data_IF_411687870239
#
_entry.id   IF_411687870239
#
_cell.length_a   1.000
_cell.length_b   1.000
_cell.length_c   1.000
_cell.angle_alpha   90.00
_cell.angle_beta   90.00
_cell.angle_gamma   90.00
#
_symmetry.space_group_name_H-M   'P 1'
#
loop_
_entity.id
_entity.type
_entity.pdbx_description
1 polymer ?
#
# COMPACT_ATOMS: atom_id res chain seq x y z
N UNK A 1 -12.47 44.30 -6.73
CA UNK A 1 -12.49 42.85 -8.10
C UNK A 1 -11.41 42.51 -8.06
N UNK A 2 -11.09 41.66 -7.26
CA UNK A 2 -9.93 41.36 -6.99
C UNK A 2 -9.40 40.15 -5.66
N UNK A 3 -10.34 39.63 -5.21
CA UNK A 3 -10.15 39.01 -3.75
C UNK A 3 -10.98 37.52 -3.78
N UNK A 4 -10.73 37.42 -5.64
CA UNK A 4 -11.43 35.76 -5.64
C UNK A 4 -10.61 34.67 -6.16
N UNK A 5 -9.80 34.74 -6.85
CA UNK A 5 -8.75 34.28 -7.48
C UNK A 5 -7.85 33.05 -6.40
N UNK A 6 -8.26 33.60 -5.53
CA UNK A 6 -7.54 31.99 -4.22
C UNK A 6 -8.47 30.94 -3.50
N UNK A 7 -9.66 31.09 -4.08
CA UNK A 7 -10.25 29.93 -4.22
C UNK A 7 -10.33 28.50 -4.73
N UNK A 8 -9.15 27.25 -4.13
CA UNK A 8 -9.58 26.07 -4.21
C UNK A 8 -8.29 25.54 -4.99
N UNK A 9 -7.00 25.76 -4.53
CA UNK A 9 -5.96 25.36 -5.36
C UNK A 9 -4.97 24.70 -4.22
N UNK A 10 -5.68 24.48 -2.99
CA UNK A 10 -5.12 23.58 -2.10
C UNK A 10 -5.63 22.46 -2.05
N UNK A 11 -6.18 21.59 -3.34
CA UNK A 11 -6.27 20.30 -3.09
C UNK A 11 -4.92 19.40 -4.20
N UNK A 12 -4.08 19.66 -3.45
CA UNK A 12 -2.57 19.59 -3.72
C UNK A 12 -1.39 18.96 -2.63
N UNK A 13 -2.48 18.84 -1.31
CA UNK A 13 -1.69 18.12 -0.25
C UNK A 13 -2.02 16.76 0.41
N UNK A 14 -1.62 16.19 -0.65
CA UNK A 14 -1.45 14.55 -0.68
C UNK A 14 -0.05 14.16 0.02
N UNK A 15 -0.22 14.69 1.58
CA UNK A 15 0.68 14.09 2.10
C UNK A 15 0.75 13.34 2.87
N UNK A 16 0.42 11.63 2.19
CA UNK A 16 0.56 10.68 3.04
C UNK A 16 2.26 10.20 2.81
N UNK A 17 3.04 10.78 3.83
CA UNK A 17 4.31 10.68 4.08
C UNK A 17 4.95 9.60 3.34
N UNK A 18 5.95 8.77 2.67
CA UNK A 18 6.41 7.23 2.65
C UNK A 18 6.55 6.65 4.04
N UNK A 19 5.63 7.47 5.33
CA UNK A 19 6.34 6.43 6.31
C UNK A 19 5.30 5.84 7.01
N UNK A 20 3.89 5.69 6.03
CA UNK A 20 2.69 4.89 6.49
C UNK A 20 3.29 3.52 6.07
N UNK A 21 2.92 2.15 6.20
CA UNK A 21 2.37 0.93 6.18
C UNK A 21 2.08 1.05 4.89
N UNK A 22 1.15 1.75 4.34
CA UNK A 22 0.76 1.70 3.43
C UNK A 22 1.16 2.28 2.15
N UNK A 23 2.26 3.21 2.30
CA UNK A 23 3.07 4.32 1.45
C UNK A 23 4.35 3.44 0.87
N UNK A 24 4.81 2.57 2.07
CA UNK A 24 5.61 1.64 1.83
C UNK A 24 5.56 0.14 0.85
N UNK A 25 4.23 -0.52 1.37
CA UNK A 25 3.52 -1.43 0.28
C UNK A 25 3.11 -0.79 -0.96
N UNK A 26 2.81 0.02 -1.41
CA UNK A 26 2.64 1.01 -2.48
C UNK A 26 4.08 1.15 -3.38
N UNK A 27 4.64 1.52 -2.65
CA UNK A 27 6.11 0.92 -2.97
C UNK A 27 6.66 -0.32 -3.81
N UNK A 28 6.26 -1.10 -2.83
CA UNK A 28 7.03 -2.68 -3.41
C UNK A 28 5.85 -3.04 -4.17
N UNK A 29 4.49 -2.40 -4.05
CA UNK A 29 4.01 -3.24 -5.44
C UNK A 29 4.30 -2.22 -6.80
N UNK A 30 4.90 -1.01 -6.57
CA UNK A 30 5.27 -0.53 -7.86
C UNK A 30 6.45 -1.22 -8.52
N UNK A 31 7.16 -1.78 -7.79
CA UNK A 31 8.61 -2.21 -8.10
C UNK A 31 8.34 -3.67 -8.32
N UNK A 32 7.40 -4.11 -8.14
CA UNK A 32 6.66 -5.64 -8.48
C UNK A 32 5.75 -5.28 -9.46
N UNK A 33 5.07 -4.44 -10.15
CA UNK A 33 3.79 -4.65 -10.99
C UNK A 33 4.23 -3.47 -11.61
N UNK A 34 4.69 -2.47 -11.35
CA UNK A 34 4.65 -1.31 -12.39
C UNK A 34 3.81 -0.18 -12.13
N UNK A 35 2.47 -0.73 -11.04
CA UNK A 35 1.08 0.45 -10.41
C UNK A 35 1.62 1.68 -9.72
N UNK A 36 1.25 2.51 -10.03
CA UNK A 36 2.16 3.70 -9.38
C UNK A 36 1.69 3.50 -7.91
N UNK A 37 2.57 3.61 -7.04
CA UNK A 37 2.28 3.42 -5.59
C UNK A 37 1.01 4.67 -4.84
N UNK A 38 0.38 5.83 -6.06
CA UNK A 38 -0.68 6.57 -5.58
C UNK A 38 -1.85 5.96 -6.27
N UNK A 39 -2.06 4.73 -6.34
CA UNK A 39 -3.30 4.07 -7.36
C UNK A 39 -2.88 2.91 -5.55
N UNK A 40 -2.11 2.62 -5.31
CA UNK A 40 -2.26 2.08 -4.14
C UNK A 40 -3.17 2.75 -2.97
N UNK A 41 -4.86 2.30 -2.49
CA UNK A 41 -5.21 2.70 -1.08
C UNK A 41 -5.47 1.76 -0.74
N UNK A 42 -5.83 2.53 0.59
CA UNK A 42 -6.14 0.61 1.54
C UNK A 42 -7.70 0.16 0.65
N UNK A 43 -8.82 0.63 0.05
CA UNK A 43 -10.01 0.10 -0.62
C UNK A 43 -9.71 -0.43 -1.72
N UNK A 44 -8.32 -0.81 -2.55
CA UNK A 44 -8.17 -1.18 -3.39
C UNK A 44 -7.65 -2.44 -2.95
N UNK A 45 -8.56 -3.46 -4.29
CA UNK A 45 -8.01 -4.94 -4.38
C UNK A 45 -6.53 -5.01 -5.08
N UNK A 46 -5.82 -5.93 -4.46
CA UNK A 46 -4.49 -6.23 -5.59
C UNK A 46 -5.29 -6.65 -6.69
N UNK A 47 -6.43 -7.39 -6.87
CA UNK A 47 -6.50 -7.58 -8.65
C UNK A 47 -7.15 -6.68 -9.07
N UNK A 48 -7.62 -5.89 -8.71
CA UNK A 48 -8.54 -4.75 -9.55
C UNK A 48 -7.02 -3.24 -9.89
N UNK A 49 -5.76 -3.21 -8.97
CA UNK A 49 -4.51 -3.53 -9.49
C UNK A 49 -3.61 -3.95 -10.80
N UNK A 50 -4.24 -4.83 -11.02
CA UNK A 50 -4.22 -6.21 -12.21
C UNK A 50 -2.81 -6.66 -11.53
N UNK A 51 -2.37 -6.71 -10.10
CA UNK A 51 -1.92 -7.57 -9.76
C UNK A 51 -1.69 -8.98 -9.79
N UNK A 52 -1.29 -9.98 -10.57
CA UNK A 52 -1.06 -11.19 -11.10
C UNK A 52 -0.73 -11.94 -9.94
N UNK A 53 -1.04 -13.80 -9.61
CA UNK A 53 -0.57 -14.08 -8.53
C UNK A 53 0.74 -14.24 -8.41
N UNK A 54 1.55 -14.68 -9.66
CA UNK A 54 2.98 -14.49 -9.40
C UNK A 54 3.96 -12.79 -8.82
N UNK A 55 2.78 -12.15 -9.52
CA UNK A 55 3.85 -10.82 -8.77
C UNK A 55 2.79 -10.34 -6.98
N UNK A 56 1.65 -11.20 -7.05
CA UNK A 56 1.27 -10.93 -5.79
C UNK A 56 2.19 -12.11 -4.51
N UNK A 57 2.90 -13.10 -5.24
CA UNK A 57 3.76 -13.79 -4.26
C UNK A 57 4.90 -13.00 -3.92
N UNK A 58 5.96 -12.10 -5.18
CA UNK A 58 7.19 -11.43 -4.64
C UNK A 58 6.90 -10.04 -3.94
N UNK A 59 5.51 -9.45 -4.27
CA UNK A 59 5.22 -8.66 -3.07
C UNK A 59 5.01 -8.63 -1.73
N UNK A 60 4.66 -10.04 -1.15
CA UNK A 60 4.09 -10.77 -0.05
C UNK A 60 5.61 -10.81 0.65
N UNK A 61 6.44 -11.67 -0.57
CA UNK A 61 7.78 -11.95 0.20
C UNK A 61 8.86 -10.72 -0.01
N UNK A 62 8.72 -9.75 -0.30
CA UNK A 62 9.02 -8.38 -0.18
C UNK A 62 8.61 -7.67 1.10
N UNK A 63 7.21 -7.65 1.10
CA UNK A 63 6.75 -7.06 2.49
C UNK A 63 7.33 -7.62 3.41
N UNK A 64 7.58 -9.04 3.46
CA UNK A 64 7.94 -10.26 4.41
C UNK A 64 9.03 -9.75 4.94
N UNK A 65 10.13 -9.31 4.26
CA UNK A 65 11.25 -9.22 4.45
C UNK A 65 11.49 -7.51 4.49
N UNK A 66 10.97 -6.61 4.49
CA UNK A 66 10.84 -5.06 4.66
C UNK A 66 10.18 -4.88 5.92
N UNK A 67 9.48 -5.65 6.00
CA UNK A 67 8.80 -5.30 7.80
C UNK A 67 9.26 -6.02 8.57
N UNK A 68 9.18 -7.58 8.40
CA UNK A 68 10.26 -8.73 9.20
C UNK A 68 8.56 -9.18 9.96
N UNK A 69 8.10 -9.43 8.82
CA UNK A 69 6.53 -10.37 9.60
C UNK A 69 6.80 -11.81 8.72
N UNK A 70 5.81 -12.50 8.74
CA UNK A 70 5.37 -13.86 8.23
C UNK A 70 4.21 -13.86 7.38
N UNK A 71 3.79 -14.25 6.28
CA UNK A 71 2.91 -14.26 4.97
C UNK A 71 2.41 -15.39 5.16
N UNK A 72 1.23 -16.22 5.75
CA UNK A 72 1.01 -17.77 4.93
C UNK A 72 0.26 -17.43 3.79
N UNK A 73 0.03 -18.24 3.09
CA UNK A 73 -0.73 -18.49 1.45
C UNK A 73 -2.40 -18.10 2.12
N UNK A 74 -2.34 -18.73 3.05
CA UNK A 74 -3.85 -18.85 3.83
C UNK A 74 -4.29 -16.98 3.71
N UNK A 75 -3.41 -16.52 4.95
CA UNK A 75 -3.34 -15.32 5.19
C UNK A 75 -3.41 -14.34 3.87
N UNK A 76 -2.73 -14.52 2.97
CA UNK A 76 -2.59 -13.31 1.44
C UNK A 76 -4.00 -13.69 0.59
N UNK A 77 -4.19 -14.71 0.80
CA UNK A 77 -5.49 -15.11 -0.28
C UNK A 77 -6.71 -14.77 0.86
N UNK A 78 -6.37 -14.44 1.79
CA UNK A 78 -7.78 -14.17 3.18
C UNK A 78 -8.04 -12.64 2.95
N UNK A 79 -6.66 -11.69 2.37
CA UNK A 79 -6.81 -10.53 2.01
C UNK A 79 -7.63 -10.16 0.76
N UNK A 80 -8.60 -9.00 1.01
CA UNK A 80 -9.60 -8.83 -0.47
C UNK A 80 -8.81 -7.32 -0.82
N UNK A 81 -8.23 -6.50 0.10
CA UNK A 81 -7.56 -5.15 0.31
C UNK A 81 -6.31 -4.83 0.65
N UNK A 82 -5.39 -3.89 0.01
CA UNK A 82 -4.61 -3.77 0.48
C UNK A 82 -4.15 -3.00 1.98
N UNK A 83 -5.34 -2.18 2.14
CA UNK A 83 -5.59 -1.97 3.77
C UNK A 83 -5.75 -2.91 4.66
N UNK A 84 -5.95 -3.88 4.43
CA UNK A 84 -6.26 -5.37 4.96
C UNK A 84 -4.93 -5.70 5.26
N UNK A 85 -4.03 -5.48 4.44
CA UNK A 85 -2.75 -5.76 4.54
C UNK A 85 -1.95 -5.07 4.87
N UNK A 86 -1.95 -4.14 5.04
CA UNK A 86 -1.37 -3.39 6.04
C UNK A 86 -1.65 -3.08 7.33
N UNK A 87 -2.92 -3.18 7.68
CA UNK A 87 -3.08 -3.30 8.93
C UNK A 87 -2.45 -4.37 9.68
N UNK A 88 -2.37 -5.95 9.06
CA UNK A 88 -1.84 -6.85 9.35
C UNK A 88 -0.88 -6.86 9.64
N UNK A 89 0.28 -6.09 8.80
CA UNK A 89 1.77 -5.75 8.91
C UNK A 89 1.84 -4.76 9.93
N UNK A 90 1.21 -3.91 9.88
CA UNK A 90 1.21 -2.74 11.72
C UNK A 90 1.38 -3.34 12.67
N UNK A 91 -0.12 -4.37 12.33
CA UNK A 91 -0.29 -4.92 14.15
C UNK A 91 1.09 -6.69 14.25
N UNK A 92 1.76 -6.59 13.24
CA UNK A 92 2.66 -8.06 13.36
C UNK A 92 4.00 -7.38 13.02
N UNK A 93 4.61 -6.07 12.55
CA UNK A 93 5.86 -5.68 12.61
C UNK A 93 6.19 -5.00 13.64
N UNK A 94 5.55 -4.73 14.74
CA UNK A 94 5.90 -4.35 15.79
C UNK A 94 6.28 -5.00 16.97
N UNK A 95 5.55 -6.82 16.58
CA UNK A 95 5.71 -7.70 17.73
C UNK A 95 7.34 -8.43 17.62
N UNK A 96 8.19 -7.79 16.94
CA UNK A 96 9.55 -8.31 16.78
C UNK A 96 10.56 -7.21 17.49
N UNK A 97 10.69 -6.18 18.07
CA UNK A 97 10.88 -5.81 18.77
C UNK A 97 11.38 -5.83 20.13
#
# INVERSE_FOLDING_TARGET
MADQLAAKLQQEEQVDSPTTTLGRIGEIVEKATGVESEQVTAGTSPSDLGVDSLSMIEITVRCEEAFGVRLDDATVLGFSTVGEFADYLDEHAAAEA
#
